data_IF_508593670273
#
_entry.id   IF_508593670273
#
_cell.length_a   1.000
_cell.length_b   1.000
_cell.length_c   1.000
_cell.angle_alpha   90.00
_cell.angle_beta   90.00
_cell.angle_gamma   90.00
#
_symmetry.space_group_name_H-M   'P 1'
#
loop_
_entity.id
_entity.type
_entity.pdbx_description
1 polymer ?
#
# COMPACT_ATOMS: atom_id res chain seq x y z
N UNK A 1 -4.08 0.06 30.32
CA UNK A 1 -3.45 -1.12 29.51
C UNK A 1 -3.73 -0.33 27.76
N UNK A 2 -2.92 -0.20 27.35
CA UNK A 2 -2.80 0.58 25.86
C UNK A 2 -3.24 -0.59 25.25
N UNK A 3 -4.31 -1.32 24.33
CA UNK A 3 -4.33 -2.13 23.54
C UNK A 3 -4.02 -1.55 22.38
N UNK A 4 -2.63 -1.55 21.67
CA UNK A 4 -2.24 -0.50 21.11
C UNK A 4 -2.80 -0.46 19.67
N UNK A 5 -2.69 1.07 19.20
CA UNK A 5 -3.41 1.55 18.25
C UNK A 5 -2.99 0.98 16.93
N UNK A 6 -1.39 0.14 16.98
CA UNK A 6 -0.80 -0.91 16.15
C UNK A 6 -1.55 -2.11 15.82
N UNK A 7 -2.50 -2.62 16.95
CA UNK A 7 -2.79 -3.85 16.40
C UNK A 7 -4.19 -3.10 15.93
N UNK A 8 -4.88 -2.56 16.05
CA UNK A 8 -6.00 -2.16 15.03
C UNK A 8 -5.97 -1.79 13.53
N UNK A 9 -4.51 -1.18 13.30
CA UNK A 9 -3.76 -0.61 12.54
C UNK A 9 -3.64 -1.50 11.18
N UNK A 10 -3.31 -3.13 12.19
CA UNK A 10 -2.84 -4.19 11.40
C UNK A 10 -4.14 -4.65 10.78
N UNK A 11 -5.28 -4.83 11.79
CA UNK A 11 -6.47 -5.14 11.22
C UNK A 11 -7.10 -4.73 10.29
N UNK A 12 -6.73 -3.19 10.48
CA UNK A 12 -7.90 -2.76 9.72
C UNK A 12 -6.91 -2.54 7.86
N UNK A 13 -5.66 -2.43 8.44
CA UNK A 13 -4.83 -2.86 6.64
C UNK A 13 -5.53 -4.08 5.98
N UNK A 14 -5.51 -5.11 6.88
CA UNK A 14 -6.21 -6.63 6.31
C UNK A 14 -7.66 -6.78 6.05
N UNK A 15 -8.48 -6.13 6.43
CA UNK A 15 -9.88 -5.59 5.70
C UNK A 15 -9.76 -5.11 4.68
N UNK A 16 -9.11 -3.69 4.42
CA UNK A 16 -9.07 -3.10 3.35
C UNK A 16 -8.17 -4.37 2.06
N UNK A 17 -7.20 -5.02 2.47
CA UNK A 17 -6.76 -6.09 1.41
C UNK A 17 -8.19 -7.25 1.04
N UNK A 18 -8.58 -7.69 1.75
CA UNK A 18 -9.61 -8.51 1.75
C UNK A 18 -10.62 -7.48 1.03
N UNK A 19 -10.90 -6.61 1.21
CA UNK A 19 -11.96 -5.52 0.17
C UNK A 19 -11.51 -5.82 -1.53
N UNK A 20 -10.30 -5.19 -1.49
CA UNK A 20 -9.39 -5.28 -3.01
C UNK A 20 -9.65 -6.47 -2.98
N UNK A 21 -9.12 -7.84 -2.55
CA UNK A 21 -9.04 -8.91 -3.27
C UNK A 21 -10.48 -8.99 -4.06
N UNK A 22 -11.61 -8.60 -3.09
CA UNK A 22 -13.18 -9.36 -3.38
C UNK A 22 -13.49 -8.42 -4.49
N UNK A 23 -13.14 -7.24 -4.76
CA UNK A 23 -13.89 -6.19 -5.55
C UNK A 23 -13.07 -5.57 -6.55
N UNK A 24 -11.68 -4.92 -6.37
CA UNK A 24 -10.69 -4.20 -6.74
C UNK A 24 -9.84 -5.24 -7.93
N UNK A 25 -8.99 -6.22 -7.54
CA UNK A 25 -7.92 -7.21 -7.76
C UNK A 25 -8.93 -7.81 -9.33
N UNK A 26 -10.02 -8.37 -8.84
CA UNK A 26 -10.62 -9.32 -10.28
C UNK A 26 -11.17 -8.34 -11.30
N UNK A 27 -11.45 -7.45 -10.98
CA UNK A 27 -12.31 -6.11 -12.32
C UNK A 27 -10.49 -5.64 -13.13
N UNK A 28 -9.75 -5.28 -12.32
CA UNK A 28 -8.37 -5.27 -12.99
C UNK A 28 -7.93 -6.25 -13.85
N UNK A 29 -7.92 -7.33 -13.51
CA UNK A 29 -7.36 -8.49 -13.99
C UNK A 29 -8.54 -9.05 -15.77
N UNK A 30 -9.73 -8.77 -15.14
CA UNK A 30 -10.94 -8.45 -16.40
C UNK A 30 -10.41 -7.40 -17.24
N UNK A 31 -10.22 -6.36 -16.68
CA UNK A 31 -10.37 -5.38 -17.75
C UNK A 31 -9.05 -5.45 -18.41
N UNK A 32 -7.71 -5.94 -18.06
CA UNK A 32 -7.01 -5.75 -18.80
C UNK A 32 -6.16 -7.43 -18.96
N UNK A 33 -7.21 -8.28 -19.10
CA UNK A 33 -6.75 -9.85 -19.23
C UNK A 33 -6.24 -9.82 -20.44
N UNK A 34 -5.48 -8.88 -21.53
CA UNK A 34 -4.84 -9.21 -22.77
C UNK A 34 -2.98 -8.49 -22.61
N UNK A 35 -3.18 -7.97 -20.73
CA UNK A 35 -1.98 -7.85 -20.43
C UNK A 35 -1.86 -8.53 -19.01
N UNK A 36 -2.41 -9.01 -18.25
CA UNK A 36 -2.10 -9.35 -17.23
C UNK A 36 -2.59 -11.00 -17.14
N UNK A 37 -1.64 -11.97 -16.78
CA UNK A 37 -1.94 -12.97 -15.88
C UNK A 37 -2.77 -13.78 -14.80
N UNK A 38 -2.15 -13.14 -14.37
CA UNK A 38 -2.87 -13.12 -12.42
C UNK A 38 -2.32 -11.97 -11.49
N UNK A 39 -3.24 -11.74 -10.45
CA UNK A 39 -3.17 -10.90 -9.36
C UNK A 39 -3.07 -11.33 -8.15
N UNK A 40 -2.07 -11.87 -7.39
CA UNK A 40 -2.22 -12.37 -6.04
C UNK A 40 -1.70 -11.80 -4.60
N UNK A 41 -2.40 -12.08 -3.84
CA UNK A 41 -2.00 -11.78 -2.53
C UNK A 41 -0.68 -12.09 -2.21
N UNK A 42 -0.04 -11.71 -1.48
CA UNK A 42 1.65 -12.27 -1.05
C UNK A 42 0.76 -13.07 0.25
N UNK A 43 1.13 -13.99 0.96
CA UNK A 43 1.06 -14.28 2.15
C UNK A 43 2.48 -15.02 2.78
N UNK A 44 3.56 -14.53 2.18
CA UNK A 44 4.57 -14.98 2.54
C UNK A 44 5.26 -13.76 3.70
N UNK A 45 5.00 -14.24 5.14
CA UNK A 45 5.36 -13.12 5.74
C UNK A 45 7.08 -11.94 5.45
N UNK A 46 7.85 -13.04 4.84
CA UNK A 46 9.27 -12.38 5.10
C UNK A 46 9.18 -11.31 3.60
N UNK A 47 7.80 -11.40 2.36
CA UNK A 47 8.40 -11.04 2.00
C UNK A 47 6.92 -9.81 2.11
N UNK A 48 6.02 -9.98 2.89
CA UNK A 48 4.99 -8.51 3.39
C UNK A 48 5.81 -7.59 4.21
N UNK A 49 7.23 -7.90 4.79
CA UNK A 49 8.01 -7.20 5.52
C UNK A 49 8.36 -6.33 5.06
N UNK A 50 8.76 -6.90 3.85
CA UNK A 50 9.73 -6.06 2.45
C UNK A 50 8.74 -5.25 1.72
N UNK A 51 7.53 -4.79 2.11
CA UNK A 51 6.66 -4.28 1.38
C UNK A 51 6.27 -4.59 -0.10
N UNK A 52 5.88 -6.28 -0.11
CA UNK A 52 5.21 -7.02 -1.36
C UNK A 52 3.71 -7.16 -0.23
N UNK A 53 2.62 -6.76 -0.60
CA UNK A 53 1.57 -7.56 -0.15
C UNK A 53 0.51 -8.13 -1.07
N UNK A 54 0.90 -7.70 -2.72
CA UNK A 54 0.45 -8.37 -4.17
C UNK A 54 1.11 -8.29 -5.30
N UNK A 55 0.93 -9.25 -5.87
CA UNK A 55 2.28 -9.36 -6.48
C UNK A 55 1.21 -9.61 -7.89
N UNK A 56 1.62 -8.81 -9.11
CA UNK A 56 1.14 -8.70 -10.37
C UNK A 56 2.16 -9.70 -11.56
N UNK A 57 1.30 -10.44 -11.96
CA UNK A 57 2.17 -11.61 -12.94
C UNK A 57 1.45 -10.75 -14.42
N UNK A 58 2.43 -10.46 -15.18
CA UNK A 58 2.19 -9.68 -16.87
C UNK A 58 2.18 -11.05 -17.57
N UNK A 59 1.42 -11.05 -18.98
CA UNK A 59 1.75 -12.03 -19.97
C UNK A 59 2.67 -11.90 -20.41
N UNK A 60 3.73 -11.00 -20.35
CA UNK A 60 5.40 -10.98 -20.72
C UNK A 60 6.09 -12.17 -19.60
N UNK A 61 5.65 -12.39 -18.82
CA UNK A 61 6.39 -13.14 -17.57
C UNK A 61 7.31 -12.02 -16.73
N UNK A 62 6.37 -10.82 -16.54
CA UNK A 62 7.25 -9.98 -15.86
C UNK A 62 6.09 -9.70 -14.83
N UNK A 63 7.00 -10.04 -13.52
CA UNK A 63 6.34 -10.01 -11.65
C UNK A 63 6.25 -8.21 -11.91
N UNK A 64 5.35 -8.24 -10.74
CA UNK A 64 5.58 -6.47 -10.14
C UNK A 64 5.01 -6.53 -8.95
N UNK A 65 5.89 -6.50 -8.09
CA UNK A 65 5.44 -6.53 -6.20
C UNK A 65 4.70 -5.37 -6.46
N UNK A 66 3.71 -5.18 -5.40
CA UNK A 66 3.01 -3.47 -5.02
C UNK A 66 2.82 -4.07 -3.43
N UNK A 67 2.66 -2.37 -2.86
CA UNK A 67 2.61 -2.36 -1.90
C UNK A 67 1.42 -1.65 -1.58
N UNK A 68 0.55 -2.42 -0.29
CA UNK A 68 -0.63 -1.69 -0.48
C UNK A 68 -0.65 -0.50 1.12
N UNK A 69 -0.66 0.86 0.72
CA UNK A 69 -0.74 1.88 1.54
C UNK A 69 -1.64 2.50 1.58
N UNK A 70 -2.56 2.16 2.80
CA UNK A 70 -3.96 2.95 3.15
C UNK A 70 -4.26 3.52 4.23
N UNK A 71 -5.20 4.83 3.87
CA UNK A 71 -4.98 5.87 5.08
C UNK A 71 -6.14 5.40 6.10
N UNK A 72 -5.76 4.69 6.48
CA UNK A 72 -6.91 3.68 7.47
C UNK A 72 -7.60 5.07 8.33
N UNK A 73 -6.78 5.36 9.05
CA UNK A 73 -7.09 6.73 10.23
C UNK A 73 -7.87 7.71 9.63
N UNK A 74 -7.60 7.82 8.47
CA UNK A 74 -8.59 8.77 7.72
C UNK A 74 -10.09 8.66 6.45
N UNK A 75 -10.30 7.46 7.18
CA UNK A 75 -11.47 7.02 6.25
C UNK A 75 -12.69 8.36 6.48
N UNK A 76 -13.16 8.72 5.59
CA UNK A 76 -14.31 9.88 5.91
C UNK A 76 -13.85 11.11 5.71
N UNK A 77 -11.99 11.41 5.54
CA UNK A 77 -11.95 11.94 6.08
C UNK A 77 -11.52 13.26 4.65
N UNK A 78 -11.64 13.02 3.26
CA UNK A 78 -11.53 13.53 2.17
C UNK A 78 -10.25 14.07 2.12
N UNK A 79 -8.71 13.63 2.44
CA UNK A 79 -7.73 14.31 2.58
C UNK A 79 -6.97 13.80 0.75
N UNK A 80 -6.88 15.37 0.31
CA UNK A 80 -6.23 15.27 -0.96
C UNK A 80 -4.69 14.33 -1.05
N UNK A 81 -4.00 14.22 -0.22
CA UNK A 81 -2.96 13.84 0.24
C UNK A 81 -2.23 12.44 1.11
N UNK A 82 -1.58 11.73 0.97
CA UNK A 82 -0.86 10.60 1.26
C UNK A 82 0.80 10.85 1.75
N UNK A 83 1.18 10.40 2.49
CA UNK A 83 2.37 10.51 3.39
C UNK A 83 3.56 8.28 3.36
N UNK A 84 4.48 9.10 3.09
CA UNK A 84 5.80 8.32 2.96
C UNK A 84 6.56 8.21 3.70
N UNK A 85 6.59 7.55 4.71
CA UNK A 85 7.76 7.30 5.49
C UNK A 85 9.25 7.36 4.97
N UNK A 86 10.25 8.24 5.03
CA UNK A 86 11.32 8.57 4.58
C UNK A 86 12.70 8.18 5.49
N UNK A 87 12.32 8.01 7.08
CA UNK A 87 12.78 7.53 8.08
C UNK A 87 12.17 7.76 9.63
N UNK A 88 12.24 7.09 10.24
CA UNK A 88 11.58 7.19 11.94
C UNK A 88 12.70 6.45 12.89
N UNK A 89 12.77 6.98 14.12
CA UNK A 89 13.51 6.97 15.14
C UNK A 89 13.01 5.57 16.13
N UNK A 90 13.53 4.78 16.23
CA UNK A 90 12.84 3.50 17.38
C UNK A 90 14.12 3.18 18.02
N UNK A 91 13.97 3.48 19.22
CA UNK A 91 14.99 2.79 20.69
C UNK A 91 16.36 3.75 20.06
N UNK A 92 16.26 5.34 19.87
CA UNK A 92 17.09 5.60 19.65
C UNK A 92 17.68 5.52 18.49
N UNK A 93 17.83 4.84 17.30
CA UNK A 93 18.24 4.02 16.38
C UNK A 93 17.85 4.78 15.23
N UNK A 94 18.24 5.26 14.02
CA UNK A 94 17.57 5.79 12.51
C UNK A 94 17.52 4.81 12.24
N UNK A 95 16.20 4.66 11.73
CA UNK A 95 15.51 3.52 10.62
C UNK A 95 14.90 3.63 9.79
N UNK A 96 15.73 3.16 8.41
CA UNK A 96 15.12 3.62 7.24
C UNK A 96 13.46 3.51 6.95
N UNK A 97 12.89 4.70 6.28
CA UNK A 97 11.70 4.19 5.93
C UNK A 97 10.99 3.79 4.78
N UNK A 98 10.00 3.56 3.98
CA UNK A 98 9.71 2.43 3.36
C UNK A 98 9.50 3.18 1.51
N UNK A 99 9.35 4.68 1.53
CA UNK A 99 10.28 5.25 0.17
C UNK A 99 11.94 4.77 -0.49
N UNK A 100 12.86 4.96 0.86
CA UNK A 100 14.28 5.41 0.50
C UNK A 100 15.16 3.52 1.21
N UNK A 101 14.01 2.77 1.81
CA UNK A 101 14.61 2.16 3.01
C UNK A 101 15.58 0.97 1.97
N UNK A 102 16.55 -0.08 2.58
CA UNK A 102 16.91 -1.13 1.43
C UNK A 102 15.95 -2.61 1.49
N UNK A 103 15.50 -2.07 3.42
CA UNK A 103 14.31 -2.87 3.30
C UNK A 103 13.08 -3.39 2.38
N UNK A 104 12.98 -2.30 1.73
CA UNK A 104 11.93 -2.22 0.79
C UNK A 104 12.47 -2.43 -0.76
N UNK A 105 13.35 -2.87 -0.70
CA UNK A 105 13.58 -2.98 -1.90
C UNK A 105 12.50 -3.69 -3.34
N UNK A 106 12.67 -4.36 -2.66
CA UNK A 106 11.15 -5.33 -3.19
C UNK A 106 10.32 -4.88 -3.97
N UNK A 107 9.61 -3.48 -3.66
CA UNK A 107 8.70 -2.79 -3.95
C UNK A 107 8.43 -2.18 -5.19
N UNK A 108 7.83 -2.61 -6.07
CA UNK A 108 7.83 -1.95 -7.31
C UNK A 108 7.28 -0.53 -7.15
N UNK A 109 6.12 -0.84 -6.88
CA UNK A 109 4.46 0.05 -6.65
C UNK A 109 4.26 0.23 -5.57
N UNK A 110 3.66 1.61 -5.39
CA UNK A 110 2.65 1.63 -4.26
C UNK A 110 1.20 1.57 -4.91
N UNK A 111 0.30 1.15 -3.71
CA UNK A 111 -0.84 1.43 -4.43
C UNK A 111 -1.77 2.14 -2.68
N UNK A 112 -1.81 3.59 -3.34
CA UNK A 112 -2.35 4.73 -2.19
C UNK A 112 -4.25 4.38 -2.52
N UNK A 113 -4.45 4.02 -1.04
CA UNK A 113 -5.93 3.66 -0.90
C UNK A 113 -6.37 4.89 0.43
N UNK A 114 -7.54 5.41 -0.23
CA UNK A 114 -8.30 6.20 0.71
C UNK A 114 -9.48 5.75 0.84
N UNK A 115 -10.15 5.85 1.77
CA UNK A 115 -11.75 4.69 2.17
C UNK A 115 -12.72 5.72 2.45
N UNK A 116 -14.15 4.98 2.62
CA UNK A 116 -15.56 5.67 2.72
C UNK A 116 -15.58 4.36 3.37
N UNK A 117 -16.59 4.79 4.94
CA UNK A 117 -17.14 3.72 5.38
C UNK A 117 -19.02 4.24 5.33
N UNK A 118 -20.04 2.96 4.95
CA UNK A 118 -20.83 3.54 4.93
C UNK A 118 -21.85 4.12 6.21
N UNK A 119 -21.32 3.34 7.59
CA UNK A 119 -21.73 4.09 8.52
C UNK A 119 -20.11 4.39 9.58
N UNK A 120 -19.83 5.59 9.62
CA UNK A 120 -18.87 6.17 9.92
C UNK A 120 -18.93 6.00 11.83
N UNK A 121 -19.62 5.74 12.18
CA UNK A 121 -19.66 5.23 13.89
C UNK A 121 -18.83 3.83 13.99
N UNK A 122 -19.60 2.95 12.90
CA UNK A 122 -19.08 1.35 12.88
C UNK A 122 -17.39 0.90 12.51
N UNK A 123 -16.89 0.16 13.45
CA UNK A 123 -15.64 -0.27 12.71
C UNK A 123 -15.67 -0.60 11.78
N UNK A 124 -14.23 -1.04 11.03
CA UNK A 124 -14.12 -1.09 9.30
C UNK A 124 -14.72 -2.60 8.71
N UNK A 125 -15.14 -2.99 8.20
CA UNK A 125 -15.40 -4.18 7.60
C UNK A 125 -15.64 -4.25 6.41
N UNK A 126 -15.22 -5.29 5.42
CA UNK A 126 -15.11 -5.50 4.15
C UNK A 126 -16.80 -4.94 3.93
N UNK A 127 -17.66 -5.10 4.52
CA UNK A 127 -19.21 -4.90 4.46
C UNK A 127 -19.64 -3.23 4.46
N UNK A 128 -18.60 -2.98 5.44
CA UNK A 128 -18.93 -1.47 6.10
C UNK A 128 -18.32 -0.54 4.68
N UNK A 129 -17.11 -0.59 4.29
CA UNK A 129 -16.27 -0.43 3.19
C UNK A 129 -17.47 0.20 1.82
N UNK A 130 -17.65 1.57 2.35
CA UNK A 130 -18.26 2.05 0.91
C UNK A 130 -17.57 2.16 -0.64
N UNK A 131 -16.77 2.56 -0.38
CA UNK A 131 -15.85 2.50 -1.38
C UNK A 131 -14.17 2.78 -0.90
N UNK A 132 -13.01 2.70 -2.00
CA UNK A 132 -11.97 2.96 -2.46
C UNK A 132 -11.91 3.51 -3.74
N UNK A 133 -10.90 4.82 -3.13
CA UNK A 133 -10.34 5.68 -4.12
C UNK A 133 -8.84 5.36 -4.13
N UNK A 134 -8.45 4.58 -5.41
CA UNK A 134 -7.00 4.09 -5.45
C UNK A 134 -6.19 4.75 -6.38
N UNK A 135 -5.14 4.70 -6.17
CA UNK A 135 -3.48 5.25 -6.95
C UNK A 135 -2.58 4.31 -6.87
N UNK A 136 -1.92 4.49 -8.44
CA UNK A 136 -0.79 3.34 -8.10
C UNK A 136 0.66 4.31 -8.78
N UNK A 137 1.52 3.94 -7.86
CA UNK A 137 2.72 5.07 -8.59
C UNK A 137 4.00 4.57 -8.49
N UNK A 138 4.26 3.88 -9.71
CA UNK A 138 5.87 3.05 -9.76
C UNK A 138 6.91 3.77 -8.50
N UNK A 139 7.40 3.16 -8.06
CA UNK A 139 8.31 3.73 -6.61
C UNK A 139 9.41 4.79 -7.33
N UNK A 140 10.30 3.76 -8.17
CA UNK A 140 11.39 4.16 -8.67
C UNK A 140 11.17 5.68 -9.46
N UNK A 141 9.94 6.11 -10.37
CA UNK A 141 9.58 6.40 -10.33
C UNK A 141 9.14 8.18 -9.75
N UNK A 142 8.90 7.95 -8.95
CA UNK A 142 8.27 8.78 -7.72
C UNK A 142 9.85 9.09 -6.94
N UNK A 143 10.59 8.39 -7.27
CA UNK A 143 12.14 8.81 -6.47
C UNK A 143 12.79 9.53 -7.36
N UNK A 144 12.53 9.40 -8.71
CA UNK A 144 13.12 9.94 -9.62
C UNK A 144 12.66 11.53 -9.60
N UNK A 145 11.34 11.35 -9.30
CA UNK A 145 10.90 12.76 -9.94
C UNK A 145 11.13 13.98 -7.95
N UNK A 146 11.37 12.89 -7.41
CA UNK A 146 12.20 13.87 -6.08
C UNK A 146 12.99 13.93 -6.45
N UNK A 147 14.00 13.39 -6.82
CA UNK A 147 15.56 13.91 -6.80
C UNK A 147 15.84 14.69 -7.97
N UNK A 148 14.59 14.86 -8.98
CA UNK A 148 14.60 15.76 -10.14
C UNK A 148 14.29 17.06 -9.90
N UNK A 149 13.26 17.27 -9.11
CA UNK A 149 12.92 18.56 -8.17
C UNK A 149 13.17 18.91 -7.01
N UNK A 150 13.39 18.48 -6.44
CA UNK A 150 13.53 18.84 -5.16
C UNK A 150 15.08 18.24 -4.61
N UNK A 151 15.65 17.73 -4.72
CA UNK A 151 17.30 17.34 -4.71
C UNK A 151 17.21 16.24 -3.63
N UNK A 152 16.04 15.17 -3.34
CA UNK A 152 15.44 14.27 -2.48
C UNK A 152 16.01 13.13 -2.90
N UNK A 153 16.80 12.37 -2.25
CA UNK A 153 16.79 11.24 -2.57
C UNK A 153 17.57 10.12 -0.98
N UNK A 154 18.27 9.17 -1.16
CA UNK A 154 18.76 8.30 -0.23
C UNK A 154 19.89 8.62 0.47
N UNK A 155 19.96 9.75 -0.07
CA UNK A 155 21.53 9.97 0.73
C UNK A 155 21.50 11.55 1.49
N UNK A 156 20.57 12.20 1.27
CA UNK A 156 20.21 13.43 1.31
C UNK A 156 18.64 13.95 2.31
#
# INVERSE_FOLDING_TARGET
MTESKYAKNIEDERIVGEFLDKYFYPVIEKKYMNKINNIERNYDVSKQNKGVDVILESKSGSLINIDEKTATDYFNKDIPTFVLEISFLKDNVLKEGWLFGNKYSDTDTYLFCWGWKEDANKDLSVENIKHIEAYSIRKSKLQKLLDDKYDLNKYN
#
